data_IF_097714979511
#
_entry.id   IF_097714979511
#
_cell.length_a   1.000
_cell.length_b   1.000
_cell.length_c   1.000
_cell.angle_alpha   90.00
_cell.angle_beta   90.00
_cell.angle_gamma   90.00
#
_symmetry.space_group_name_H-M   'P 1'
#
loop_
_entity.id
_entity.type
_entity.pdbx_description
1 polymer ?
#
# COMPACT_ATOMS: atom_id res chain seq x y z
N UNK A 1 7.20 -7.48 1.31
CA UNK A 1 6.48 -6.04 0.86
C UNK A 1 7.20 -6.12 -0.77
N UNK A 2 8.56 -5.39 -0.43
CA UNK A 2 9.44 -4.51 -1.47
C UNK A 2 9.43 -5.49 -2.12
N UNK A 3 9.50 -6.84 -2.50
CA UNK A 3 9.47 -7.61 -3.69
C UNK A 3 8.34 -7.66 -4.57
N UNK A 4 7.45 -7.48 -3.72
CA UNK A 4 5.97 -7.23 -3.99
C UNK A 4 5.13 -6.14 -4.96
N UNK A 5 5.83 -4.87 -4.62
CA UNK A 5 5.62 -3.81 -5.03
C UNK A 5 6.77 -3.74 -6.43
N UNK A 6 7.90 -4.04 -6.34
CA UNK A 6 8.96 -3.47 -7.33
C UNK A 6 8.42 -4.54 -8.34
N UNK A 7 8.32 -5.93 -8.09
CA UNK A 7 7.91 -6.51 -9.26
C UNK A 7 6.66 -6.14 -10.58
N UNK A 8 5.74 -5.09 -9.14
CA UNK A 8 4.55 -4.56 -10.23
C UNK A 8 4.19 -3.02 -10.51
N UNK A 9 5.23 -2.54 -10.01
CA UNK A 9 5.33 -1.33 -9.59
C UNK A 9 6.59 -0.39 -10.04
N UNK A 10 7.20 -1.22 -10.31
CA UNK A 10 9.13 -0.75 -10.69
C UNK A 10 9.40 0.13 -11.91
N UNK A 11 8.71 -0.64 -12.91
CA UNK A 11 8.67 -0.14 -14.08
C UNK A 11 7.12 0.47 -14.64
N UNK A 12 7.14 1.41 -15.46
CA UNK A 12 6.02 2.07 -16.12
C UNK A 12 5.41 0.53 -16.90
N UNK A 13 3.83 0.58 -16.93
CA UNK A 13 3.44 0.17 -18.12
C UNK A 13 2.93 0.68 -19.39
N UNK A 14 3.93 -0.29 -20.06
CA UNK A 14 3.69 0.66 -21.93
C UNK A 14 2.71 -0.44 -22.18
N UNK A 15 1.78 0.48 -22.97
CA UNK A 15 0.65 -0.77 -23.84
C UNK A 15 0.78 -0.16 -25.39
N UNK A 16 0.88 -1.39 -26.09
CA UNK A 16 0.66 -1.15 -27.56
C UNK A 16 -0.59 -0.42 -27.74
N UNK A 17 -0.16 0.12 -28.77
CA UNK A 17 -1.12 1.90 -29.22
C UNK A 17 -2.65 1.46 -29.25
N UNK A 18 -2.44 -0.08 -29.78
CA UNK A 18 -4.13 -0.50 -30.17
C UNK A 18 -4.96 -0.97 -28.73
N UNK A 19 -4.19 -1.54 -27.65
CA UNK A 19 -4.80 -1.94 -26.65
C UNK A 19 -5.31 -0.47 -24.87
N UNK A 20 -6.33 -0.78 -25.41
CA UNK A 20 -6.92 0.15 -24.07
C UNK A 20 -7.12 -0.95 -22.44
N UNK A 21 -6.44 0.01 -21.65
CA UNK A 21 -6.76 -0.38 -20.52
C UNK A 21 -8.33 -0.99 -19.86
N UNK A 22 -8.22 -2.03 -19.66
CA UNK A 22 -9.65 -2.64 -19.13
C UNK A 22 -9.52 -1.87 -17.75
N UNK A 23 -10.93 -1.15 -18.02
CA UNK A 23 -11.48 -0.91 -16.66
C UNK A 23 -11.39 -1.66 -15.60
N UNK A 24 -10.56 -1.78 -14.54
CA UNK A 24 -10.48 -2.92 -13.06
C UNK A 24 -11.42 -2.25 -12.26
N UNK A 25 -12.50 -2.77 -11.60
CA UNK A 25 -12.79 -2.25 -9.97
C UNK A 25 -11.49 -1.97 -8.79
N UNK A 26 -11.82 -1.10 -8.48
CA UNK A 26 -11.17 -0.94 -7.21
C UNK A 26 -10.96 -1.70 -6.50
N UNK A 27 -9.51 -1.77 -5.82
CA UNK A 27 -9.77 -2.93 -5.11
C UNK A 27 -10.56 -2.46 -3.41
N UNK A 28 -11.07 -3.76 -3.05
CA UNK A 28 -10.98 -3.53 -1.25
C UNK A 28 -10.20 -2.66 -0.48
N UNK A 29 -11.01 -2.06 -0.04
CA UNK A 29 -10.15 -1.23 1.31
C UNK A 29 -9.55 -2.25 2.13
N UNK A 30 -8.12 -1.60 2.98
CA UNK A 30 -8.17 -2.41 4.07
C UNK A 30 -8.17 -1.70 5.21
N UNK A 31 -9.01 -2.54 6.23
CA UNK A 31 -9.46 -2.33 7.44
C UNK A 31 -8.52 -2.31 8.87
N UNK A 32 -7.23 -2.48 8.53
CA UNK A 32 -6.23 -2.91 9.64
C UNK A 32 -6.57 -4.54 10.33
N UNK A 33 -6.74 -5.58 9.45
CA UNK A 33 -6.74 -6.93 10.25
C UNK A 33 -5.15 -7.33 10.29
N UNK A 34 -5.15 -8.31 11.43
CA UNK A 34 -4.05 -8.78 11.92
C UNK A 34 -3.28 -10.29 10.98
N UNK A 35 -4.57 -10.48 10.09
CA UNK A 35 -3.89 -11.53 9.52
C UNK A 35 -2.96 -11.44 8.44
N UNK A 36 -1.66 -11.93 8.22
CA UNK A 36 -0.69 -11.48 7.24
C UNK A 36 -1.31 -12.07 6.06
N UNK A 37 -1.76 -13.48 5.95
CA UNK A 37 -2.09 -14.03 4.76
C UNK A 37 -3.30 -12.27 4.11
N UNK A 38 -4.32 -12.21 4.76
CA UNK A 38 -4.93 -11.33 4.55
C UNK A 38 -4.94 -9.73 3.95
N UNK A 39 -3.63 -9.44 4.16
CA UNK A 39 -2.56 -8.61 4.16
C UNK A 39 -2.20 -8.65 2.79
N UNK A 40 -1.55 -9.46 2.60
CA UNK A 40 -0.46 -9.76 1.00
C UNK A 40 -1.60 -10.30 -0.06
N UNK A 41 -2.52 -10.68 0.18
CA UNK A 41 -3.84 -11.06 -0.47
C UNK A 41 -4.53 -9.47 -0.78
N UNK A 42 -4.97 -8.85 0.17
CA UNK A 42 -4.89 -7.61 -0.52
C UNK A 42 -3.80 -6.94 -1.22
N UNK A 43 -2.86 -6.75 -0.37
CA UNK A 43 -1.74 -5.52 -1.36
C UNK A 43 -1.09 -6.53 -2.79
N UNK A 44 -1.85 -7.75 -2.87
CA UNK A 44 -0.92 -8.26 -4.41
C UNK A 44 -2.10 -7.84 -5.09
N UNK A 45 -3.70 -7.34 -4.55
CA UNK A 45 -4.54 -7.22 -5.86
C UNK A 45 -4.73 -5.26 -5.75
N UNK A 46 -3.99 -5.11 -4.32
CA UNK A 46 -3.82 -3.59 -5.02
C UNK A 46 -2.69 -2.73 -5.51
N UNK A 47 -1.73 -3.78 -5.92
CA UNK A 47 -0.67 -3.30 -6.60
C UNK A 47 -0.96 -3.81 -8.55
N UNK A 48 -1.24 -4.77 -8.43
CA UNK A 48 -1.69 -4.89 -10.02
C UNK A 48 -2.93 -4.25 -10.17
N UNK A 49 -3.79 -3.81 -9.68
CA UNK A 49 -4.97 -2.79 -10.17
C UNK A 49 -3.81 -1.28 -9.89
N UNK A 50 -3.32 -1.10 -9.46
CA UNK A 50 -1.82 0.17 -9.41
C UNK A 50 -1.50 -0.16 -10.96
N UNK A 51 -1.04 -1.21 -11.07
CA UNK A 51 -0.06 -1.39 -12.50
C UNK A 51 -0.75 -1.13 -13.98
N UNK A 52 -2.22 -1.97 -13.57
CA UNK A 52 -2.90 -1.55 -14.74
C UNK A 52 -3.78 -0.17 -14.82
N UNK A 53 -3.73 -0.01 -13.46
CA UNK A 53 -4.06 1.89 -13.77
C UNK A 53 -3.06 2.85 -13.78
N UNK A 54 -1.77 2.55 -14.54
CA UNK A 54 -0.44 3.19 -15.28
C UNK A 54 0.12 4.03 -13.76
N UNK A 55 -0.16 3.40 -12.28
CA UNK A 55 0.84 4.14 -11.43
C UNK A 55 1.44 2.94 -11.42
N UNK A 56 3.07 2.96 -12.40
CA UNK A 56 3.71 2.22 -12.41
C UNK A 56 5.41 3.11 -12.42
N UNK A 57 6.30 2.71 -12.22
CA UNK A 57 7.69 3.83 -12.70
C UNK A 57 7.77 4.93 -11.28
N UNK A 58 9.24 5.32 -11.37
CA UNK A 58 9.74 6.03 -10.20
C UNK A 58 8.73 7.34 -9.87
N UNK A 59 7.97 7.89 -10.91
CA UNK A 59 7.37 9.15 -10.61
C UNK A 59 6.50 9.03 -10.33
N UNK A 60 5.51 8.10 -9.92
CA UNK A 60 4.31 7.77 -9.43
C UNK A 60 4.15 7.69 -8.11
N UNK A 61 5.49 7.73 -7.30
CA UNK A 61 5.46 7.15 -5.85
C UNK A 61 4.59 8.20 -4.94
N UNK A 62 4.57 9.72 -4.92
CA UNK A 62 3.89 10.28 -4.19
C UNK A 62 2.12 10.14 -4.78
N UNK A 63 1.83 10.13 -5.63
CA UNK A 63 0.65 9.80 -6.38
C UNK A 63 -0.01 8.59 -5.10
N UNK A 64 0.85 7.76 -5.20
CA UNK A 64 0.92 6.09 -4.85
C UNK A 64 0.36 6.41 -3.15
N UNK A 65 0.87 7.20 -2.68
CA UNK A 65 0.53 7.64 -1.12
C UNK A 65 -0.47 8.18 -1.11
N UNK A 66 -1.08 8.87 -2.01
CA UNK A 66 -1.99 9.88 -2.33
C UNK A 66 -3.32 8.72 -2.10
N UNK A 67 -3.40 8.04 -3.54
CA UNK A 67 -4.43 6.62 -3.52
C UNK A 67 -4.24 5.62 -2.32
N UNK A 68 -2.99 5.66 -1.72
CA UNK A 68 -3.29 4.74 -0.48
C UNK A 68 -4.00 4.47 0.32
N UNK A 69 -4.37 6.27 0.97
CA UNK A 69 -5.07 6.77 1.58
C UNK A 69 -6.43 6.12 1.57
N UNK A 70 -6.70 6.61 0.33
CA UNK A 70 -8.60 6.08 0.02
C UNK A 70 -8.91 4.41 -0.15
N UNK A 71 -7.83 3.88 -0.01
CA UNK A 71 -7.73 2.39 0.03
C UNK A 71 -7.71 1.86 0.93
N UNK A 72 -7.89 2.26 2.39
CA UNK A 72 -7.71 2.71 3.65
C UNK A 72 -8.99 2.80 4.43
N UNK A 73 -9.56 1.85 5.44
CA UNK A 73 -10.95 2.02 5.92
C UNK A 73 -10.17 1.95 7.74
N UNK A 74 -11.54 2.26 8.62
CA UNK A 74 -11.00 1.82 9.99
C UNK A 74 -10.14 2.17 10.66
N UNK A 75 -9.48 0.81 11.61
CA UNK A 75 -8.25 1.57 12.18
C UNK A 75 -7.07 1.98 11.48
N UNK A 76 -7.16 1.12 10.25
CA UNK A 76 -6.11 1.32 9.39
C UNK A 76 -5.66 2.89 8.85
N UNK A 77 -6.96 3.41 8.38
CA UNK A 77 -7.22 4.92 7.89
C UNK A 77 -6.94 5.94 9.28
N UNK A 78 -7.47 5.45 10.39
CA UNK A 78 -7.37 6.20 11.55
C UNK A 78 -5.68 6.21 12.17
N UNK A 79 -4.85 5.08 12.02
CA UNK A 79 -3.46 5.01 12.20
C UNK A 79 -3.17 6.02 11.02
N UNK A 80 -3.42 5.93 9.98
CA UNK A 80 -2.61 6.26 8.79
C UNK A 80 -2.70 7.86 8.98
N UNK A 81 -3.99 8.61 9.07
CA UNK A 81 -4.32 9.63 9.56
C UNK A 81 -2.81 10.54 10.44
N UNK A 82 -2.86 9.32 11.58
CA UNK A 82 -2.76 10.22 13.23
C UNK A 82 -0.56 9.88 13.04
N UNK A 83 -0.44 9.11 12.11
CA UNK A 83 0.94 8.86 12.08
C UNK A 83 1.65 8.66 10.67
N UNK A 84 1.30 9.49 9.71
CA UNK A 84 1.37 9.01 8.07
C UNK A 84 1.03 11.24 8.05
N UNK A 85 -0.14 11.10 8.05
CA UNK A 85 -0.34 12.22 7.16
C UNK A 85 -0.25 13.59 7.94
N UNK A 86 -0.74 13.24 9.32
CA UNK A 86 -0.33 14.28 10.92
C UNK A 86 1.40 14.69 10.63
N UNK A 87 2.37 13.62 10.56
CA UNK A 87 4.10 14.07 10.38
C UNK A 87 4.66 13.63 9.00
N UNK A 88 3.81 14.29 7.60
CA UNK A 88 4.30 13.84 6.51
C UNK A 88 4.98 15.37 6.40
N UNK A 89 6.48 15.34 6.03
CA UNK A 89 7.48 16.83 5.98
C UNK A 89 6.53 17.14 5.03
N UNK A 90 6.75 18.89 5.27
CA UNK A 90 6.39 20.14 4.54
C UNK A 90 7.83 19.93 3.00
N UNK A 91 8.62 19.77 3.36
CA UNK A 91 9.84 19.79 2.43
C UNK A 91 9.97 18.19 1.12
N UNK A 92 10.09 18.53 0.16
CA UNK A 92 10.01 17.62 -0.99
C UNK A 92 11.37 16.35 -0.91
N UNK A 93 12.16 17.01 0.35
CA UNK A 93 13.81 15.77 0.47
C UNK A 93 13.19 14.96 1.35
N UNK A 94 12.16 14.91 2.15
CA UNK A 94 11.40 13.55 3.21
C UNK A 94 10.43 13.23 2.81
N UNK A 95 10.03 13.14 1.32
CA UNK A 95 8.84 12.11 1.28
C UNK A 95 8.77 11.65 1.96
N UNK A 96 7.31 11.28 2.35
CA UNK A 96 7.40 9.03 2.71
C UNK A 96 7.16 8.90 1.63
N UNK A 97 7.91 7.83 1.73
CA UNK A 97 7.98 6.63 0.20
C UNK A 97 6.59 5.71 0.28
N UNK A 98 6.23 5.28 -0.38
CA UNK A 98 4.87 4.62 -0.77
C UNK A 98 5.56 2.93 0.11
N UNK A 99 6.29 2.24 -0.71
CA UNK A 99 6.85 1.11 0.31
C UNK A 99 7.44 1.34 1.47
N UNK A 100 7.56 2.67 2.05
CA UNK A 100 7.52 2.63 3.40
C UNK A 100 6.58 2.67 4.14
N UNK A 101 5.41 3.41 3.89
CA UNK A 101 3.88 3.23 4.16
C UNK A 101 3.17 1.87 4.45
N UNK A 102 3.45 1.41 3.32
CA UNK A 102 3.34 -0.53 3.34
C UNK A 102 3.68 -0.92 4.31
N UNK A 103 4.91 -1.07 4.36
CA UNK A 103 5.89 -1.84 5.50
C UNK A 103 5.63 -1.27 7.11
N UNK A 104 5.05 0.00 6.86
CA UNK A 104 4.71 0.52 8.34
C UNK A 104 3.71 0.16 8.94
N UNK A 105 2.28 0.16 7.61
CA UNK A 105 1.03 -0.74 7.90
C UNK A 105 0.92 -1.96 8.25
N UNK A 106 2.01 -2.61 7.63
CA UNK A 106 2.72 -4.17 7.60
C UNK A 106 2.82 -4.90 9.34
N UNK A 107 3.89 -4.01 9.70
CA UNK A 107 4.62 -3.56 10.96
C UNK A 107 3.25 -3.36 12.25
N UNK A 108 2.31 -2.57 12.25
CA UNK A 108 1.62 -1.97 12.98
C UNK A 108 0.12 -3.17 13.44
N UNK A 109 -0.04 -3.45 12.26
CA UNK A 109 -1.35 -4.39 12.49
C UNK A 109 -0.95 -5.59 11.96
N UNK A 110 0.01 -6.22 11.12
CA UNK A 110 0.57 -7.90 11.65
C UNK A 110 1.60 -8.31 12.37
N UNK A 111 2.69 -8.23 12.80
CA UNK A 111 3.87 -7.82 13.46
C UNK A 111 3.89 -7.50 15.05
N UNK A 112 3.19 -6.44 15.18
CA UNK A 112 2.68 -6.28 16.40
C UNK A 112 1.54 -7.36 16.94
N UNK A 113 0.37 -7.79 16.38
CA UNK A 113 -0.68 -8.41 16.78
C UNK A 113 0.02 -9.84 16.67
N UNK A 114 0.92 -10.72 15.96
CA UNK A 114 1.65 -11.78 16.00
C UNK A 114 2.88 -11.74 17.66
N UNK A 115 3.22 -10.92 17.66
CA UNK A 115 3.79 -10.52 19.51
C UNK A 115 2.72 -10.74 20.60
N UNK A 116 1.60 -9.91 20.50
CA UNK A 116 0.49 -9.95 21.26
C UNK A 116 0.13 -11.60 21.44
N UNK A 117 -0.30 -12.21 20.53
CA UNK A 117 -0.62 -13.14 20.45
C UNK A 117 0.17 -14.48 20.99
N UNK A 118 1.64 -14.08 20.61
CA UNK A 118 2.80 -15.20 21.06
C UNK A 118 3.35 -14.87 22.86
N UNK A 119 2.87 -13.84 23.14
CA UNK A 119 2.77 -13.79 24.35
C UNK A 119 1.42 -14.16 25.34
N UNK A 120 0.68 -14.21 24.90
CA UNK A 120 -0.49 -15.15 25.46
C UNK A 120 -0.70 -16.62 25.41
N UNK A 121 0.33 -16.68 24.88
CA UNK A 121 0.24 -18.59 24.64
C UNK A 121 1.55 -19.31 25.30
N UNK A 122 1.72 -18.43 26.38
CA UNK A 122 3.16 -18.72 27.78
C UNK A 122 2.11 -18.20 29.00
#
# INVERSE_FOLDING_TARGET
ITRIVDRQLGEELNLPARIRPPKLDTPPKFTGTDNHVEFIKWLERLVAWMRTSFYGGPDADEYRVSILKNLLDGAALEWYIEFIDNNRPESSEDQVEFIEVLCALHRRFITTATAHHALRDF
#
